data_IF_027063753293
#
_entry.id   IF_027063753293
#
_cell.length_a   1.000
_cell.length_b   1.000
_cell.length_c   1.000
_cell.angle_alpha   90.00
_cell.angle_beta   90.00
_cell.angle_gamma   90.00
#
_symmetry.space_group_name_H-M   'P 1'
#
loop_
_entity.id
_entity.type
_entity.pdbx_description
1 polymer ?
#
# COMPACT_ATOMS: atom_id res chain seq x y z
N UNK A 1 25.30 -14.39 -6.09
CA UNK A 1 24.06 -14.51 -5.95
C UNK A 1 23.03 -12.62 -6.10
N UNK A 2 22.99 -12.22 -6.65
CA UNK A 2 22.27 -11.05 -7.15
C UNK A 2 20.43 -10.76 -6.96
N UNK A 3 20.48 -10.21 -5.71
CA UNK A 3 19.44 -10.15 -5.83
C UNK A 3 18.04 -9.32 -6.92
N UNK A 4 16.79 -9.44 -7.04
CA UNK A 4 16.80 -8.82 -8.23
C UNK A 4 15.84 -7.43 -7.84
N UNK A 5 16.49 -6.62 -8.63
CA UNK A 5 16.02 -5.30 -9.57
C UNK A 5 14.66 -5.01 -8.47
N UNK A 6 14.70 -3.64 -7.81
CA UNK A 6 13.46 -3.16 -7.89
C UNK A 6 13.19 -2.44 -8.73
N UNK A 7 11.90 -2.39 -9.36
CA UNK A 7 11.69 -1.87 -10.48
C UNK A 7 10.78 -0.73 -10.55
N UNK A 8 11.61 0.57 -11.05
CA UNK A 8 11.32 1.78 -11.06
C UNK A 8 9.76 2.08 -11.01
N UNK A 9 9.43 2.86 -10.23
CA UNK A 9 8.05 3.10 -10.18
C UNK A 9 7.79 4.37 -11.32
N UNK A 10 6.73 4.16 -12.23
CA UNK A 10 6.41 5.49 -12.94
C UNK A 10 6.52 6.68 -12.42
N UNK A 11 6.53 8.16 -13.12
CA UNK A 11 6.99 8.83 -12.92
C UNK A 11 5.30 9.67 -12.09
N UNK A 12 5.60 10.85 -11.82
CA UNK A 12 5.12 11.89 -10.69
C UNK A 12 3.70 12.43 -11.76
N UNK A 13 2.55 11.77 -11.29
CA UNK A 13 1.21 12.49 -11.85
C UNK A 13 0.01 11.95 -11.37
N UNK A 14 -0.15 13.05 -10.21
CA UNK A 14 -1.50 12.48 -9.88
C UNK A 14 -1.74 11.67 -8.94
N UNK A 15 -1.31 10.83 -7.89
CA UNK A 15 -0.84 9.43 -7.62
C UNK A 15 -2.01 8.75 -7.61
N UNK A 16 -2.24 7.56 -8.23
CA UNK A 16 -3.38 7.16 -8.47
C UNK A 16 -4.20 6.60 -6.91
N UNK A 17 -5.49 5.88 -6.86
CA UNK A 17 -5.93 4.98 -5.44
C UNK A 17 -4.90 4.41 -5.22
N UNK A 18 -4.31 3.99 -5.83
CA UNK A 18 -3.16 2.61 -5.52
C UNK A 18 -1.93 3.59 -4.62
N UNK A 19 -1.48 4.37 -5.35
CA UNK A 19 -0.21 5.34 -4.67
C UNK A 19 -0.58 6.04 -3.40
N UNK A 20 -1.99 6.52 -3.45
CA UNK A 20 -2.22 7.17 -2.02
C UNK A 20 -2.50 6.60 -1.00
N UNK A 21 -2.57 4.79 -1.03
CA UNK A 21 -2.73 4.00 -0.43
C UNK A 21 -1.63 3.52 -0.19
N UNK A 22 -0.47 3.24 -0.82
CA UNK A 22 0.83 2.72 -0.60
C UNK A 22 1.69 3.45 0.26
N UNK A 23 1.43 5.14 0.16
CA UNK A 23 1.94 6.34 0.76
C UNK A 23 1.87 6.24 2.04
N UNK A 24 0.09 6.10 2.24
CA UNK A 24 0.02 6.14 3.91
C UNK A 24 0.73 4.50 4.36
N UNK A 25 0.87 3.87 3.83
CA UNK A 25 1.32 2.66 4.07
C UNK A 25 2.89 2.65 4.99
N UNK A 26 3.52 3.32 3.63
CA UNK A 26 5.01 4.09 3.37
C UNK A 26 4.94 4.86 4.65
N UNK A 27 4.43 5.51 5.22
CA UNK A 27 4.49 6.74 6.33
C UNK A 27 4.41 5.73 7.57
N UNK A 28 3.42 4.89 7.60
CA UNK A 28 3.28 3.91 9.04
C UNK A 28 4.47 3.09 9.36
N UNK A 29 4.98 3.08 10.31
CA UNK A 29 6.51 2.92 10.88
C UNK A 29 5.79 1.60 11.34
N UNK A 30 5.20 1.74 12.18
CA UNK A 30 4.61 0.00 13.00
C UNK A 30 3.64 -0.14 11.94
N UNK A 31 3.09 -0.08 10.81
CA UNK A 31 1.92 -0.65 10.11
C UNK A 31 0.48 0.16 10.16
N UNK A 32 0.17 0.18 8.64
CA UNK A 32 -1.22 0.83 8.97
C UNK A 32 -2.72 -0.21 8.84
N UNK A 33 -3.34 0.27 9.68
CA UNK A 33 -4.67 -0.64 9.89
C UNK A 33 -5.89 -0.11 9.04
N UNK A 34 -6.66 -1.09 8.54
CA UNK A 34 -7.47 -0.44 7.45
C UNK A 34 -8.78 0.23 7.99
N UNK A 35 -9.03 0.59 9.18
CA UNK A 35 -9.64 1.80 10.09
C UNK A 35 -8.62 3.49 9.67
N UNK A 36 -7.21 2.95 10.09
CA UNK A 36 -6.18 4.21 9.47
C UNK A 36 -6.57 4.40 7.99
N UNK A 37 -6.29 3.98 7.61
CA UNK A 37 -6.15 3.88 5.93
C UNK A 37 -7.37 4.35 5.45
N UNK A 38 -8.61 4.09 5.82
CA UNK A 38 -9.58 4.68 5.44
C UNK A 38 -9.92 5.96 5.94
N UNK A 39 -9.61 6.13 7.21
CA UNK A 39 -9.55 7.59 7.57
C UNK A 39 -8.45 9.21 7.04
N UNK A 40 -7.35 7.91 6.58
CA UNK A 40 -6.49 9.35 5.83
C UNK A 40 -6.96 9.09 4.08
N UNK A 41 -7.17 8.16 3.87
CA UNK A 41 -7.54 7.47 2.60
C UNK A 41 -8.81 8.18 1.93
N UNK A 42 -10.05 8.39 2.79
CA UNK A 42 -11.52 8.73 2.81
C UNK A 42 -11.66 7.41 1.69
N UNK A 43 -11.15 6.39 1.57
CA UNK A 43 -11.85 5.41 0.73
C UNK A 43 -12.85 4.49 1.13
N UNK A 44 -13.79 4.18 0.30
CA UNK A 44 -14.92 2.98 0.60
C UNK A 44 -14.11 1.72 0.72
N UNK A 45 -14.89 1.01 1.87
CA UNK A 45 -13.86 -0.19 2.19
C UNK A 45 -13.90 -1.08 1.31
N UNK A 46 -14.24 -1.15 0.02
CA UNK A 46 -14.14 -2.10 -1.08
C UNK A 46 -13.37 -1.82 -1.84
N UNK A 47 -12.94 -0.58 -2.02
CA UNK A 47 -11.95 0.03 -2.73
C UNK A 47 -10.39 -0.01 -2.08
N UNK A 48 -10.73 0.15 -0.50
CA UNK A 48 -9.43 -0.05 -0.50
C UNK A 48 -8.98 -1.52 0.01
N UNK A 49 -9.84 -2.63 0.05
CA UNK A 49 -9.42 -3.79 -0.13
C UNK A 49 -9.27 -4.41 -1.76
N UNK A 50 -9.74 -3.64 -2.19
CA UNK A 50 -9.26 -3.78 -3.57
C UNK A 50 -7.54 -3.00 -3.83
N UNK A 51 -7.56 -2.34 -3.45
CA UNK A 51 -6.23 -1.58 -3.39
C UNK A 51 -5.07 -2.46 -2.88
N UNK A 52 -5.38 -2.62 -1.23
CA UNK A 52 -4.37 -3.53 -0.56
C UNK A 52 -3.88 -4.71 -1.68
N UNK A 53 -4.97 -5.29 -2.23
CA UNK A 53 -4.91 -6.62 -2.60
C UNK A 53 -4.10 -6.72 -3.93
N UNK A 54 -4.81 -5.31 -4.69
CA UNK A 54 -3.24 -5.32 -6.07
C UNK A 54 -2.12 -4.73 -5.53
N UNK A 55 -2.27 -4.05 -3.98
CA UNK A 55 -0.67 -3.58 -3.54
C UNK A 55 0.35 -5.31 -3.72
N UNK A 56 -0.28 -5.72 -3.03
CA UNK A 56 -0.26 -6.91 -2.28
C UNK A 56 0.50 -7.85 -3.23
N UNK A 57 -0.23 -8.25 -4.58
CA UNK A 57 -0.24 -8.57 -5.44
C UNK A 57 1.28 -8.52 -5.69
N UNK A 58 1.35 -6.78 -6.19
CA UNK A 58 2.32 -6.17 -6.68
C UNK A 58 3.52 -6.71 -6.21
N UNK A 59 4.19 -7.16 -5.14
CA UNK A 59 5.00 -6.97 -3.85
C UNK A 59 5.37 -5.77 -3.11
N UNK A 60 4.06 -4.64 -3.42
CA UNK A 60 4.76 -2.93 -2.65
C UNK A 60 4.66 -3.14 -1.12
N UNK A 61 3.74 -4.10 -1.14
CA UNK A 61 3.08 -4.15 0.50
C UNK A 61 3.50 -5.50 0.96
N UNK A 62 3.49 -6.37 2.21
CA UNK A 62 3.41 -7.43 3.06
C UNK A 62 2.49 -7.47 4.77
N UNK A 63 1.43 -8.08 5.03
CA UNK A 63 0.56 -8.14 5.83
C UNK A 63 1.60 -8.81 7.03
N UNK A 64 1.24 -7.78 8.01
CA UNK A 64 2.17 -8.38 9.22
C UNK A 64 0.95 -9.09 10.14
N UNK A 65 0.10 -8.98 9.91
CA UNK A 65 -1.10 -9.58 10.96
C UNK A 65 -2.19 -9.27 10.74
N UNK A 66 -3.39 -9.95 10.51
CA UNK A 66 -4.76 -9.66 9.98
C UNK A 66 -5.32 -8.23 10.16
N UNK A 67 -5.70 -7.91 8.86
CA UNK A 67 -5.69 -6.04 8.90
C UNK A 67 -4.67 -5.23 9.14
N UNK A 68 -3.51 -5.43 9.38
CA UNK A 68 -2.05 -4.91 9.59
C UNK A 68 -1.06 -4.60 8.20
N UNK A 69 -0.49 -3.83 7.61
CA UNK A 69 -0.08 -3.68 6.48
C UNK A 69 0.98 -2.75 6.22
N UNK A 70 2.16 -3.36 5.58
CA UNK A 70 3.51 -2.57 6.15
C UNK A 70 4.36 -2.37 4.42
N UNK A 71 4.59 -1.06 3.85
CA UNK A 71 5.72 -1.62 2.80
C UNK A 71 6.42 -2.71 2.99
N UNK A 72 6.96 -3.65 1.32
CA UNK A 72 7.17 -4.51 1.67
C UNK A 72 8.98 -4.16 1.51
#
# INVERSE_FOLDING_TARGET
KKAPAAKKAPAAGKGTVLDNVLDVIAKSRSGATIANLKKKTNLESRQLSNALYKLSKKGQIKTISRGVYVKA
#
